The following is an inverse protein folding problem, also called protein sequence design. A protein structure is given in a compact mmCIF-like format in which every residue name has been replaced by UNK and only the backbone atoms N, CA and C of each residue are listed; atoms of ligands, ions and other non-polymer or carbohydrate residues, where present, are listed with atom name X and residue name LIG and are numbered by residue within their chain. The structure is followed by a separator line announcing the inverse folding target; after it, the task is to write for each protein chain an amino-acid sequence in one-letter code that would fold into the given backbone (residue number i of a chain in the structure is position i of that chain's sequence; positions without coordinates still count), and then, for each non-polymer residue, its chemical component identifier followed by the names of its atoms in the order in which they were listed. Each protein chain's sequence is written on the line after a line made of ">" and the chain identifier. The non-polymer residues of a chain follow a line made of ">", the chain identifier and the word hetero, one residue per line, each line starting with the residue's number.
data_IF_149867970367
#
_entry.id   IF_149867970367
#
_cell.length_a   1.000
_cell.length_b   1.000
_cell.length_c   1.000
_cell.angle_alpha   90.00
_cell.angle_beta   90.00
_cell.angle_gamma   90.00
#
_symmetry.space_group_name_H-M   'P 1'
#
loop_
_entity.id
_entity.type
_entity.pdbx_description
1 polymer ?
#
# COMPACT_ATOMS: atom_id res chain seq x y z
N UNK A 1 18.86 0.82 -10.98
CA UNK A 1 18.33 0.93 -12.19
C UNK A 1 18.03 2.02 -12.96
N UNK A 2 17.00 3.00 -12.57
CA UNK A 2 17.00 4.66 -13.25
C UNK A 2 18.80 4.85 -13.40
N UNK A 3 18.89 5.27 -11.97
CA UNK A 3 20.78 5.85 -12.59
C UNK A 3 21.47 5.13 -13.69
N UNK A 4 21.86 4.02 -13.68
CA UNK A 4 22.09 3.31 -14.49
C UNK A 4 21.93 3.52 -16.11
N UNK A 5 20.65 3.50 -16.09
CA UNK A 5 20.37 4.07 -17.35
C UNK A 5 20.24 5.15 -17.55
N UNK A 6 20.41 6.07 -16.92
CA UNK A 6 19.88 7.84 -17.10
C UNK A 6 18.63 8.42 -17.01
N UNK A 7 17.70 7.23 -16.76
CA UNK A 7 16.22 8.27 -16.58
C UNK A 7 16.72 9.20 -15.37
N UNK A 8 15.44 10.15 -15.21
CA UNK A 8 15.26 11.08 -14.46
C UNK A 8 14.35 10.75 -13.46
N UNK A 9 13.26 10.41 -14.61
CA UNK A 9 12.01 10.56 -13.40
C UNK A 9 11.32 8.72 -13.43
N UNK A 10 10.90 8.60 -12.69
CA UNK A 10 10.53 7.25 -11.77
C UNK A 10 8.74 7.67 -11.22
N UNK A 11 8.50 6.68 -12.01
CA UNK A 11 6.74 7.21 -11.38
C UNK A 11 6.06 5.67 -11.72
N UNK A 12 5.06 5.51 -10.81
CA UNK A 12 4.44 4.47 -10.86
C UNK A 12 3.02 4.59 -12.37
N UNK A 13 2.95 3.62 -12.96
CA UNK A 13 1.72 3.69 -13.94
C UNK A 13 0.68 3.29 -13.24
N UNK A 14 -0.41 4.40 -13.82
CA UNK A 14 -1.69 4.40 -13.18
C UNK A 14 -2.26 3.04 -13.03
N UNK A 15 -2.47 2.05 -13.70
CA UNK A 15 -3.10 0.64 -14.01
C UNK A 15 -1.70 -0.47 -12.51
N UNK A 16 -0.98 -0.25 -11.95
CA UNK A 16 -0.13 -0.61 -11.51
C UNK A 16 -0.72 -0.17 -10.13
N UNK A 17 -0.92 1.28 -10.31
CA UNK A 17 -1.49 1.92 -8.82
C UNK A 17 -3.16 1.37 -8.83
N UNK A 18 -3.56 1.86 -9.39
CA UNK A 18 -4.99 0.64 -9.40
C UNK A 18 -5.32 -0.63 -9.41
N UNK A 19 -4.28 -1.52 -9.48
CA UNK A 19 -3.91 -2.93 -9.27
C UNK A 19 -3.43 -3.28 -7.77
N UNK A 20 -2.32 -1.93 -7.50
CA UNK A 20 -2.45 -2.44 -6.35
C UNK A 20 -3.36 -2.28 -4.81
N UNK A 21 -3.95 -1.00 -5.31
CA UNK A 21 -5.63 -0.51 -4.39
C UNK A 21 -5.88 -1.64 -4.51
N UNK A 22 -6.71 -2.05 -5.53
CA UNK A 22 -7.85 -3.32 -5.60
C UNK A 22 -7.32 -4.34 -4.61
N UNK A 23 -5.72 -4.58 -5.05
CA UNK A 23 -5.42 -5.75 -4.35
C UNK A 23 -5.62 -5.65 -2.73
N UNK A 24 -5.05 -4.54 -2.46
CA UNK A 24 -5.50 -3.95 -0.58
C UNK A 24 -6.76 -4.28 -0.38
N UNK A 25 -7.65 -3.67 -1.08
CA UNK A 25 -9.20 -3.28 -0.89
C UNK A 25 -9.61 -4.58 -0.65
N UNK A 26 -8.87 -5.71 -0.77
CA UNK A 26 -9.02 -7.18 -0.70
C UNK A 26 -8.92 -7.99 0.82
N UNK A 27 -8.19 -7.18 1.32
CA UNK A 27 -7.80 -7.82 3.13
C UNK A 27 -8.49 -6.98 4.11
N UNK A 28 -8.44 -7.85 4.98
CA UNK A 28 -8.99 -7.19 6.13
C UNK A 28 -9.16 -5.67 6.88
N UNK A 29 -8.34 -4.83 6.17
CA UNK A 29 -8.18 -4.01 6.85
C UNK A 29 -6.67 -3.72 7.54
N UNK A 30 -6.36 -2.67 7.69
CA UNK A 30 -4.82 -2.69 8.41
C UNK A 30 -5.75 -1.89 9.72
N UNK A 31 -6.66 -1.51 9.89
CA UNK A 31 -6.90 -0.67 11.31
C UNK A 31 -7.15 -1.59 12.77
N UNK A 32 -6.38 -0.36 13.72
CA UNK A 32 -6.20 -0.84 14.80
C UNK A 32 -7.18 -0.08 15.65
N UNK A 33 -7.60 -0.77 16.71
CA UNK A 33 -8.50 -0.36 17.46
C UNK A 33 -10.39 -0.31 16.97
N UNK A 34 -11.12 -0.25 17.48
CA UNK A 34 -12.85 -0.14 17.36
C UNK A 34 -13.03 0.87 17.79
N UNK A 35 -14.23 1.87 17.37
CA UNK A 35 -14.97 2.78 18.37
C UNK A 35 -15.54 2.64 19.46
N UNK A 36 -15.37 1.55 19.96
CA UNK A 36 -15.53 1.68 21.43
C UNK A 36 -14.64 1.34 22.42
N UNK A 37 -13.70 1.32 22.06
CA UNK A 37 -12.35 1.12 22.44
C UNK A 37 -12.19 2.82 23.08
N UNK A 38 -11.08 3.39 24.00
CA UNK A 38 -10.56 4.12 24.61
C UNK A 38 -10.49 5.26 23.57
N UNK A 39 -11.00 6.47 23.36
CA UNK A 39 -10.48 7.48 22.02
C UNK A 39 -9.78 7.52 21.92
N UNK A 40 -8.71 7.76 20.36
CA UNK A 40 -7.89 8.49 20.16
C UNK A 40 -7.60 7.95 18.87
N UNK A 41 -5.99 8.23 18.26
CA UNK A 41 -5.54 8.85 17.03
C UNK A 41 -6.18 7.71 15.91
N UNK A 42 -5.74 6.11 16.45
CA UNK A 42 -6.44 4.69 15.60
C UNK A 42 -7.93 4.84 16.05
N UNK A 43 -8.60 5.24 16.59
CA UNK A 43 -10.28 5.13 16.28
C UNK A 43 -10.74 6.82 16.05
N UNK A 44 -10.31 7.92 15.34
CA UNK A 44 -10.63 8.91 15.36
C UNK A 44 -11.42 9.31 16.70
N UNK A 45 -11.09 9.00 17.77
CA UNK A 45 -11.23 9.67 19.18
C UNK A 45 -12.97 9.38 19.33
N UNK A 46 -13.13 7.99 18.83
CA UNK A 46 -14.34 7.27 18.79
C UNK A 46 -15.12 7.95 17.88
N UNK A 47 -15.20 8.71 16.97
CA UNK A 47 -15.97 9.65 16.01
C UNK A 47 -16.52 8.97 15.00
N UNK A 48 -15.92 7.72 14.58
CA UNK A 48 -16.27 6.72 13.16
C UNK A 48 -14.89 6.70 12.51
N UNK A 49 -15.13 6.10 10.87
CA UNK A 49 -14.77 5.77 10.44
C UNK A 49 -15.63 6.74 8.81
N UNK A 50 -14.93 7.84 8.23
CA UNK A 50 -15.39 8.66 6.83
C UNK A 50 -15.14 7.66 5.64
N UNK A 51 -15.21 8.24 4.78
CA UNK A 51 -15.11 7.56 3.34
C UNK A 51 -13.08 7.58 3.10
N UNK A 52 -12.73 8.27 3.70
CA UNK A 52 -11.26 8.27 3.53
C UNK A 52 -10.42 7.22 4.14
N UNK A 53 -10.95 6.68 5.37
CA UNK A 53 -10.46 5.64 6.22
C UNK A 53 -10.66 4.51 5.44
N UNK A 54 -11.72 4.00 4.55
CA UNK A 54 -11.24 2.88 4.15
C UNK A 54 -9.99 2.59 3.14
N UNK A 55 -9.10 3.54 3.12
CA UNK A 55 -7.63 3.19 2.58
C UNK A 55 -6.62 3.03 3.55
N UNK A 56 -7.36 2.66 4.80
CA UNK A 56 -6.09 2.61 5.98
C UNK A 56 -5.91 1.02 5.82
N UNK A 57 -5.42 0.63 4.75
CA UNK A 57 -5.61 -0.80 4.37
C UNK A 57 -3.98 -1.28 4.69
N UNK A 58 -3.63 -2.57 4.75
CA UNK A 58 -2.21 -3.26 4.34
C UNK A 58 -2.27 -4.18 3.92
N UNK A 59 -0.94 -4.77 3.56
CA UNK A 59 -1.08 -6.40 2.70
C UNK A 59 -2.31 -7.08 3.04
N UNK A 60 -2.95 -7.88 2.45
CA UNK A 60 -3.72 -8.48 2.74
C UNK A 60 -3.71 -10.18 3.77
N UNK A 61 -2.27 -10.71 3.74
CA UNK A 61 -0.89 -11.56 4.22
C UNK A 61 -0.26 -10.73 4.98
N UNK A 62 -0.67 -9.60 5.96
CA UNK A 62 0.38 -8.88 6.85
C UNK A 62 1.63 -8.75 6.51
N UNK A 63 2.50 -8.51 7.59
CA UNK A 63 4.05 -7.77 7.51
C UNK A 63 4.71 -8.56 6.19
N UNK A 64 4.32 -10.23 6.93
CA UNK A 64 5.43 -11.13 6.11
C UNK A 64 5.01 -11.28 4.59
N UNK A 65 4.22 -11.03 4.60
CA UNK A 65 3.67 -10.87 2.98
C UNK A 65 3.89 -9.83 2.16
N UNK A 66 3.98 -8.62 3.05
CA UNK A 66 4.59 -7.14 2.11
C UNK A 66 5.54 -7.09 2.00
N UNK A 67 6.51 -7.94 3.36
CA UNK A 67 8.30 -8.07 2.91
C UNK A 67 8.29 -8.94 1.70
N UNK A 68 7.51 -10.25 1.55
CA UNK A 68 7.93 -11.30 0.58
C UNK A 68 7.44 -10.62 -0.73
N UNK A 69 6.09 -10.20 -1.06
CA UNK A 69 5.90 -9.71 -2.09
C UNK A 69 7.12 -8.33 -2.28
N UNK A 70 7.52 -7.07 -1.69
CA UNK A 70 8.42 -6.44 -2.12
C UNK A 70 9.71 -6.75 -2.06
N UNK A 71 10.47 -7.77 -1.96
CA UNK A 71 11.62 -8.46 -2.01
C UNK A 71 11.29 -8.97 -3.23
N UNK A 72 10.54 -9.57 -3.52
CA UNK A 72 10.78 -10.62 -4.97
C UNK A 72 10.45 -9.69 -6.25
N UNK A 73 9.72 -8.53 -5.57
CA UNK A 73 9.79 -7.47 -6.55
C UNK A 73 10.59 -6.45 -7.36
N UNK A 74 11.65 -6.51 -6.15
CA UNK A 74 13.00 -5.83 -6.13
C UNK A 74 14.02 -6.78 -7.08
N UNK A 75 13.67 -8.12 -6.74
CA UNK A 75 14.79 -8.97 -7.08
C UNK A 75 14.41 -9.16 -8.34
N UNK A 76 13.12 -9.19 -8.68
CA UNK A 76 13.11 -9.72 -10.46
C UNK A 76 13.70 -8.21 -11.32
N UNK A 77 14.14 -7.44 -11.18
CA UNK A 77 14.57 -6.56 -11.76
C UNK A 77 14.02 -5.64 -12.96
N UNK A 78 12.75 -6.32 -13.27
CA UNK A 78 11.73 -5.90 -13.82
C UNK A 78 11.31 -4.14 -13.67
N UNK A 79 11.13 -4.49 -12.60
CA UNK A 79 10.60 -3.35 -11.71
C UNK A 79 9.13 -2.79 -12.58
N UNK A 80 8.50 -3.90 -12.68
CA UNK A 80 6.71 -3.93 -13.23
C UNK A 80 5.88 -3.17 -12.43
N UNK A 81 5.27 -2.29 -13.35
CA UNK A 81 4.45 -1.10 -12.94
C UNK A 81 5.06 0.04 -12.36
N UNK A 82 6.58 0.43 -13.40
CA UNK A 82 6.99 1.53 -12.93
C UNK A 82 6.95 2.31 -14.26
N UNK A 83 6.73 3.54 -14.57
CA UNK A 83 7.19 4.16 -15.72
C UNK A 83 8.67 5.27 -15.87
N UNK A 84 10.06 4.46 -16.21
CA UNK A 84 11.10 5.69 -16.59
C UNK A 84 10.88 6.72 -17.86
N UNK A 85 11.66 7.91 -17.51
CA UNK A 85 12.09 8.75 -18.55
C UNK A 85 12.99 9.18 -18.02
#
# INVERSE_FOLDING_TARGET
>A
HAQKNGYQEVEPTEEAQEKWVAFLLTGPGARIGNIECTPGYYNNEGQGFGEQDRFALGHPAGAQGFFNHIEAWRNSGSFEGLAFK
#
